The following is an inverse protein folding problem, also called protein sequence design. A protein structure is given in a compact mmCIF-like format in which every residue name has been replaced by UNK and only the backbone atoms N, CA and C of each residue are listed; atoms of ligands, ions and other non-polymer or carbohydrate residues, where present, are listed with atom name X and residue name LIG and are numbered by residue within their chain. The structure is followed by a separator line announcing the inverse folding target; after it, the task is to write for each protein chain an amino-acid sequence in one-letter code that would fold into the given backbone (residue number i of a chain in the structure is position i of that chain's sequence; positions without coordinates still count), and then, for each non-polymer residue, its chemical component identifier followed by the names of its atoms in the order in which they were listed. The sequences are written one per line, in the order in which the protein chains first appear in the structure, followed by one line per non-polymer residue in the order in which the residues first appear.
data_IF_347418039455
#
_entry.id   IF_347418039455
#
_cell.length_a   1.000
_cell.length_b   1.000
_cell.length_c   1.000
_cell.angle_alpha   90.00
_cell.angle_beta   90.00
_cell.angle_gamma   90.00
#
_symmetry.space_group_name_H-M   'P 1'
#
loop_
_entity.id
_entity.type
_entity.pdbx_description
1 polymer ?
#
# COMPACT_ATOMS: atom_id res chain seq x y z
N UNK A 1 -16.68 17.36 -1.32
CA UNK A 1 -15.33 18.26 -2.52
C UNK A 1 -16.11 19.21 -2.19
N UNK A 2 -14.84 20.34 -1.94
CA UNK A 2 -14.93 21.82 -2.10
C UNK A 2 -15.46 22.49 -3.68
N UNK A 3 -15.98 23.51 -3.51
CA UNK A 3 -16.32 24.30 -4.90
C UNK A 3 -14.75 24.38 -5.88
N UNK A 4 -14.13 24.26 -5.39
CA UNK A 4 -12.77 23.34 -6.58
C UNK A 4 -12.73 22.26 -6.92
N UNK A 5 -13.69 21.16 -6.66
CA UNK A 5 -14.05 19.84 -6.54
C UNK A 5 -12.73 18.88 -5.32
N UNK A 6 -11.88 19.80 -4.34
CA UNK A 6 -11.01 19.22 -3.78
C UNK A 6 -11.39 18.46 -2.84
N UNK A 7 -11.21 17.21 -2.34
CA UNK A 7 -11.87 16.20 -1.19
C UNK A 7 -11.52 16.79 -0.01
N UNK A 8 -11.21 17.75 0.09
CA UNK A 8 -10.90 19.05 1.60
C UNK A 8 -10.82 17.40 2.61
N UNK A 9 -12.19 17.00 3.08
CA UNK A 9 -12.45 16.15 4.35
C UNK A 9 -10.88 14.97 4.52
N UNK A 10 -11.05 14.46 3.26
CA UNK A 10 -9.81 12.96 2.93
C UNK A 10 -8.35 13.69 2.90
N UNK A 11 -8.20 15.09 2.53
CA UNK A 11 -6.79 15.77 2.43
C UNK A 11 -6.25 16.21 4.03
N UNK A 12 -7.72 16.80 4.68
CA UNK A 12 -7.21 16.85 5.60
C UNK A 12 -7.39 15.43 6.63
N UNK A 13 -7.51 15.07 6.68
CA UNK A 13 -7.76 13.49 7.39
C UNK A 13 -6.58 12.24 7.33
N UNK A 14 -6.20 12.46 5.78
CA UNK A 14 -4.76 12.08 5.68
C UNK A 14 -3.82 12.41 5.89
N UNK A 15 -3.58 13.83 6.18
CA UNK A 15 -2.62 14.73 6.61
C UNK A 15 -2.73 14.32 8.27
N UNK A 16 -3.42 14.21 8.47
CA UNK A 16 -3.68 14.19 10.20
C UNK A 16 -3.32 12.73 10.46
N UNK A 17 -3.68 12.27 10.04
CA UNK A 17 -3.06 10.05 10.35
C UNK A 17 -1.98 10.28 9.50
N UNK A 18 -1.37 10.74 8.95
CA UNK A 18 -0.17 10.70 8.57
C UNK A 18 0.96 11.42 9.79
N UNK A 19 0.79 12.79 10.14
CA UNK A 19 1.36 13.46 11.15
C UNK A 19 1.28 12.19 12.84
N UNK A 20 0.05 11.66 13.03
CA UNK A 20 -0.11 11.08 14.06
C UNK A 20 0.33 9.61 13.93
N UNK A 21 0.92 9.01 12.90
CA UNK A 21 1.03 7.42 12.89
C UNK A 21 2.79 8.03 12.74
N UNK A 22 3.53 9.01 12.09
CA UNK A 22 5.42 9.85 12.08
C UNK A 22 5.49 10.20 13.59
N UNK A 23 4.59 10.54 14.50
CA UNK A 23 4.98 10.66 15.46
C UNK A 23 6.14 9.96 17.10
N UNK A 24 5.64 8.69 17.14
CA UNK A 24 6.77 7.57 17.43
C UNK A 24 8.42 8.07 16.58
N UNK A 25 8.15 8.45 15.41
CA UNK A 25 9.90 8.63 14.78
C UNK A 25 10.52 9.36 15.56
N UNK A 26 10.14 10.20 16.41
CA UNK A 26 10.68 11.60 17.19
C UNK A 26 11.25 10.51 18.56
N UNK A 27 11.08 9.54 19.09
CA UNK A 27 11.70 8.68 19.88
C UNK A 27 13.00 7.85 19.50
N UNK A 28 14.25 8.17 20.71
CA UNK A 28 15.04 7.44 19.96
C UNK A 28 15.14 6.09 20.99
N UNK A 29 15.87 5.47 20.55
CA UNK A 29 15.50 3.72 20.88
C UNK A 29 16.88 3.32 21.38
N UNK A 30 17.45 3.09 22.60
CA UNK A 30 18.63 2.60 22.78
C UNK A 30 18.79 0.86 22.51
N UNK A 31 19.52 0.99 21.41
CA UNK A 31 19.68 -1.09 21.04
C UNK A 31 21.63 -1.70 21.19
N UNK A 32 21.99 -0.62 21.87
CA UNK A 32 22.99 -1.12 22.84
C UNK A 32 23.08 -1.41 24.42
N UNK A 33 24.24 -1.78 25.12
CA UNK A 33 24.13 -1.51 26.46
C UNK A 33 23.97 -0.22 27.36
N UNK A 34 23.79 -0.20 28.48
CA UNK A 34 24.10 0.97 29.18
C UNK A 34 25.49 1.33 29.03
N UNK A 35 26.77 0.80 28.97
CA UNK A 35 28.06 1.72 29.29
C UNK A 35 27.94 1.93 27.62
N UNK A 36 28.00 1.18 26.36
CA UNK A 36 27.70 1.74 25.03
C UNK A 36 26.50 1.95 24.24
N UNK A 37 25.91 2.95 24.54
CA UNK A 37 24.43 3.28 24.01
C UNK A 37 24.47 3.33 22.49
N UNK A 38 23.96 2.61 21.54
CA UNK A 38 23.66 2.86 20.43
C UNK A 38 22.15 3.00 20.00
N UNK A 39 22.41 4.39 19.59
CA UNK A 39 20.17 5.28 19.55
C UNK A 39 19.91 4.86 18.07
N UNK A 40 18.98 4.37 17.80
CA UNK A 40 18.39 4.39 16.77
C UNK A 40 16.94 4.74 16.41
N UNK A 41 16.45 5.02 15.64
CA UNK A 41 14.66 6.02 14.99
C UNK A 41 13.98 4.45 14.74
N UNK A 42 13.76 3.62 15.55
CA UNK A 42 13.16 2.30 14.99
C UNK A 42 11.66 2.76 14.35
N UNK A 43 11.21 3.19 14.80
CA UNK A 43 9.71 3.49 14.12
C UNK A 43 10.02 4.69 12.98
N UNK A 44 10.64 5.63 12.70
CA UNK A 44 10.95 5.98 11.10
C UNK A 44 11.20 4.32 10.30
N UNK A 45 12.10 3.74 10.52
CA UNK A 45 12.17 2.68 9.85
C UNK A 45 10.86 1.76 9.17
N UNK A 46 9.64 1.72 10.48
CA UNK A 46 8.42 1.27 10.34
C UNK A 46 7.65 1.97 9.45
N UNK A 47 7.76 3.65 9.71
CA UNK A 47 6.83 4.68 9.07
C UNK A 47 7.57 4.05 7.41
N UNK A 48 8.64 3.95 7.12
CA UNK A 48 9.11 3.75 5.60
C UNK A 48 8.47 2.25 5.22
N UNK A 49 8.41 1.43 6.30
CA UNK A 49 8.17 -0.08 5.43
C UNK A 49 6.50 0.11 5.39
N UNK A 50 5.47 1.05 6.29
CA UNK A 50 4.68 1.02 5.86
C UNK A 50 4.08 1.73 3.99
N UNK A 51 5.15 2.52 3.72
CA UNK A 51 5.01 3.27 2.38
C UNK A 51 5.21 2.79 1.50
N UNK A 52 6.24 1.85 1.56
CA UNK A 52 6.80 0.80 0.71
C UNK A 52 5.40 -0.29 0.93
N UNK A 53 5.19 -1.10 1.53
CA UNK A 53 4.21 -2.06 1.62
C UNK A 53 2.64 -1.82 0.79
N UNK A 54 2.21 -0.47 1.12
CA UNK A 54 1.42 0.33 0.47
C UNK A 54 1.57 0.38 -1.12
N UNK A 55 2.25 0.92 -1.09
CA UNK A 55 2.51 1.00 -2.91
C UNK A 55 2.89 -0.61 -3.30
N UNK A 56 3.65 -1.50 -3.03
CA UNK A 56 3.86 -2.66 -3.63
C UNK A 56 2.88 -3.33 -3.69
N UNK A 57 1.73 -3.71 -2.25
CA UNK A 57 0.63 -4.39 -2.20
C UNK A 57 -0.07 -3.87 -3.64
N UNK A 58 -0.17 -2.31 -3.65
CA UNK A 58 -1.03 -1.66 -4.54
C UNK A 58 -0.75 -2.27 -5.77
N UNK A 59 0.23 -2.10 -6.31
CA UNK A 59 1.24 -3.10 -7.70
C UNK A 59 1.05 -4.30 -7.60
N UNK A 60 0.86 -5.19 -6.83
CA UNK A 60 0.59 -6.91 -7.12
C UNK A 60 -0.57 -6.81 -7.49
N UNK A 61 -1.57 -6.53 -6.90
CA UNK A 61 -2.91 -6.95 -7.68
C UNK A 61 -2.98 -6.46 -9.14
N UNK A 62 -2.74 -5.60 -9.32
CA UNK A 62 -3.26 -5.29 -11.33
C UNK A 62 -1.96 -6.09 -11.55
N UNK A 63 -0.69 -6.53 -11.57
CA UNK A 63 0.41 -7.05 -12.11
C UNK A 63 -0.04 -8.42 -12.28
N UNK A 64 -0.47 -8.77 -10.80
CA UNK A 64 -1.41 -10.44 -11.06
C UNK A 64 -2.21 -10.47 -11.74
N UNK A 65 -3.31 -9.87 -11.56
CA UNK A 65 -4.53 -9.95 -12.70
C UNK A 65 -4.35 -10.19 -13.99
N UNK A 66 -3.06 -8.95 -14.22
CA UNK A 66 -3.24 -8.79 -15.45
C UNK A 66 -2.37 -10.12 -15.79
N UNK A 67 -1.46 -11.12 -15.10
CA UNK A 67 -1.13 -11.86 -15.91
C UNK A 67 -1.88 -13.61 -15.57
N UNK A 68 -2.84 -13.18 -14.55
CA UNK A 68 -3.98 -14.19 -14.91
C UNK A 68 -5.19 -14.07 -15.79
N UNK A 69 -5.12 -12.73 -16.56
CA UNK A 69 -5.81 -12.90 -17.63
C UNK A 69 -4.85 -13.77 -18.66
N UNK A 70 -3.46 -13.70 -19.04
CA UNK A 70 -3.31 -14.52 -20.05
C UNK A 70 -3.02 -13.51 -21.23
N UNK A 71 -2.97 -14.82 -22.09
CA UNK A 71 -3.78 -14.43 -23.93
C UNK A 71 -4.83 -13.54 -24.02
N UNK A 72 -5.91 -13.79 -22.80
CA UNK A 72 -6.99 -12.85 -23.09
C UNK A 72 -6.84 -11.25 -22.94
N UNK A 73 -6.21 -10.86 -22.10
CA UNK A 73 -6.03 -9.55 -22.09
C UNK A 73 -5.52 -8.72 -23.37
N UNK A 74 -6.37 -7.60 -23.72
CA UNK A 74 -6.30 -6.85 -24.51
C UNK A 74 -5.15 -6.03 -24.52
N UNK A 75 -4.16 -6.06 -25.33
CA UNK A 75 -2.80 -5.02 -25.00
C UNK A 75 -3.05 -3.80 -26.18
N UNK A 76 -2.82 -2.92 -25.23
CA UNK A 76 -2.72 -1.43 -26.38
C UNK A 76 -1.53 -1.58 -26.81
N UNK A 77 -1.45 -0.31 -27.67
CA UNK A 77 -0.53 0.18 -28.53
C UNK A 77 0.67 0.34 -28.20
N UNK A 78 1.01 0.37 -26.66
CA UNK A 78 2.27 0.44 -25.89
C UNK A 78 2.10 -0.93 -25.21
N UNK A 79 3.00 -2.41 -25.61
CA UNK A 79 3.10 -3.54 -24.80
C UNK A 79 4.22 -3.81 -24.36
N UNK A 80 4.15 -4.61 -23.23
CA UNK A 80 5.14 -5.91 -23.50
C UNK A 80 5.39 -6.84 -24.36
N UNK A 81 4.53 -7.02 -24.99
CA UNK A 81 4.49 -8.60 -26.16
C UNK A 81 4.35 -9.61 -25.47
N UNK A 82 5.22 -10.48 -25.23
CA UNK A 82 4.67 -11.96 -24.67
C UNK A 82 5.71 -11.96 -23.28
N UNK A 83 6.82 -10.60 -22.99
CA UNK A 83 7.31 -10.76 -21.87
C UNK A 83 6.69 -11.10 -20.61
N UNK A 84 5.13 -10.30 -20.45
CA UNK A 84 4.65 -10.62 -19.60
C UNK A 84 4.46 -12.22 -18.77
N UNK A 85 4.94 -13.14 -19.50
CA UNK A 85 4.68 -14.46 -18.72
C UNK A 85 5.45 -14.46 -17.67
N UNK A 86 6.90 -13.74 -17.47
CA UNK A 86 8.08 -14.38 -16.78
C UNK A 86 8.45 -12.76 -16.08
N UNK A 87 7.86 -11.43 -16.79
CA UNK A 87 7.99 -10.38 -15.63
C UNK A 87 7.15 -10.32 -14.72
N UNK A 88 5.75 -10.45 -14.98
CA UNK A 88 4.29 -10.56 -14.28
C UNK A 88 4.75 -11.28 -13.16
N UNK A 89 5.17 -12.68 -13.30
CA UNK A 89 5.33 -13.41 -11.73
C UNK A 89 6.61 -13.00 -11.08
N UNK A 90 7.54 -12.53 -11.66
CA UNK A 90 8.91 -12.30 -11.13
C UNK A 90 8.62 -11.15 -10.19
N UNK A 91 8.14 -10.04 -11.18
CA UNK A 91 7.44 -9.03 -10.00
C UNK A 91 6.62 -9.03 -8.90
N UNK A 92 5.75 -9.86 -9.14
CA UNK A 92 4.89 -10.37 -8.19
C UNK A 92 5.87 -11.24 -6.98
N UNK A 93 6.68 -12.34 -7.46
CA UNK A 93 7.70 -12.90 -6.41
C UNK A 93 7.97 -11.72 -5.80
N UNK A 94 8.86 -10.62 -6.56
CA UNK A 94 9.86 -9.36 -6.09
C UNK A 94 9.14 -8.94 -4.69
N UNK A 95 7.91 -8.58 -4.94
CA UNK A 95 6.68 -7.40 -4.19
C UNK A 95 6.98 -8.72 -3.15
N UNK A 96 6.66 -10.00 -2.90
CA UNK A 96 6.19 -10.77 -2.20
C UNK A 96 7.32 -10.55 -0.91
N UNK A 97 8.46 -11.20 -1.62
CA UNK A 97 9.63 -11.31 -0.67
C UNK A 97 10.08 -9.76 -0.61
N UNK A 98 9.96 -9.09 -1.04
CA UNK A 98 10.39 -7.51 -0.47
C UNK A 98 9.45 -7.07 0.65
N UNK A 99 8.27 -7.40 0.15
CA UNK A 99 7.17 -6.89 1.15
C UNK A 99 7.19 -8.07 2.67
N UNK A 100 7.49 -9.22 3.13
CA UNK A 100 8.05 -9.88 3.78
C UNK A 100 9.24 -9.46 4.56
N UNK A 101 10.30 -9.21 3.84
CA UNK A 101 11.67 -8.57 4.38
C UNK A 101 11.36 -7.21 5.44
N UNK A 102 10.61 -6.14 4.57
CA UNK A 102 10.06 -4.79 4.98
C UNK A 102 9.40 -5.16 6.38
N UNK A 103 8.86 -6.44 6.78
CA UNK A 103 7.94 -6.51 8.24
C UNK A 103 8.54 -7.22 9.12
N UNK A 104 10.04 -8.04 8.90
CA UNK A 104 10.58 -8.71 9.49
C UNK A 104 11.02 -7.44 10.66
N UNK A 105 11.48 -7.94 12.19
CA UNK A 105 11.90 -7.20 12.96
C UNK A 105 13.32 -7.04 12.83
N UNK A 106 13.90 -5.83 12.64
CA UNK A 106 14.85 -5.13 12.61
C UNK A 106 15.79 -5.10 13.83
N UNK A 107 15.71 -5.72 15.07
CA UNK A 107 15.81 -5.97 16.09
C UNK A 107 15.91 -7.44 16.91
N UNK A 108 16.60 -7.65 18.06
CA UNK A 108 16.22 -9.03 18.42
C UNK A 108 14.81 -8.35 19.58
N UNK A 109 15.37 -7.37 20.36
CA UNK A 109 14.55 -6.77 21.61
C UNK A 109 12.65 -6.17 20.43
N UNK A 110 12.97 -6.39 19.62
CA UNK A 110 11.37 -6.36 18.35
C UNK A 110 10.90 -7.67 18.36
N UNK A 111 11.42 -8.69 18.25
CA UNK A 111 11.16 -10.07 17.79
C UNK A 111 10.02 -10.74 18.48
N UNK A 112 9.25 -10.82 18.09
CA UNK A 112 8.48 -11.59 18.65
C UNK A 112 8.46 -13.15 19.18
N UNK A 113 8.40 -13.45 20.44
CA UNK A 113 8.81 -14.77 21.11
C UNK A 113 8.54 -15.61 19.90
N UNK A 114 7.64 -16.18 19.24
CA UNK A 114 7.25 -16.93 17.96
C UNK A 114 7.98 -17.23 17.17
N UNK A 115 8.39 -15.82 16.96
CA UNK A 115 9.64 -15.66 15.66
C UNK A 115 11.32 -15.39 16.19
N UNK A 116 11.88 -15.82 17.13
CA UNK A 116 13.41 -15.60 18.00
C UNK A 116 13.87 -16.68 17.17
N UNK A 117 13.54 -18.05 17.00
CA UNK A 117 14.31 -18.92 16.76
C UNK A 117 14.05 -19.14 15.28
N UNK A 118 13.33 -18.70 14.24
CA UNK A 118 13.27 -18.75 12.63
C UNK A 118 14.68 -17.48 12.80
N UNK A 119 14.71 -16.33 13.28
CA UNK A 119 15.16 -15.37 13.19
C UNK A 119 17.20 -15.44 13.08
N UNK A 120 17.45 -16.49 14.25
CA UNK A 120 18.59 -16.82 15.12
C UNK A 120 18.60 -15.51 15.88
N UNK A 121 17.65 -14.99 16.73
CA UNK A 121 17.23 -13.93 17.82
C UNK A 121 17.76 -14.28 18.89
N UNK A 122 18.74 -14.07 19.98
CA UNK A 122 19.20 -14.26 21.29
C UNK A 122 17.68 -14.56 22.09
N UNK A 123 17.79 -15.41 23.38
CA UNK A 123 16.59 -15.60 24.00
C UNK A 123 15.67 -14.52 24.55
N UNK A 124 14.73 -14.44 24.76
CA UNK A 124 14.00 -13.61 26.03
C UNK A 124 14.39 -13.10 27.39
N UNK A 125 15.38 -14.01 28.00
CA UNK A 125 16.28 -14.26 29.01
C UNK A 125 17.32 -13.07 28.19
N UNK A 126 17.78 -13.43 27.50
CA UNK A 126 19.13 -12.81 27.03
C UNK A 126 18.89 -11.13 26.67
N UNK A 127 18.08 -10.81 25.87
CA UNK A 127 17.71 -9.54 25.28
C UNK A 127 15.90 -9.88 25.38
N UNK A 128 15.76 -9.21 26.27
CA UNK A 128 13.90 -8.81 26.84
C UNK A 128 13.14 -8.27 25.59
N UNK A 129 12.25 -8.59 25.83
CA UNK A 129 11.13 -7.67 24.26
C UNK A 129 11.01 -6.33 25.00
N UNK A 130 10.76 -5.45 23.50
CA UNK A 130 10.89 -3.97 23.81
C UNK A 130 9.99 -3.34 22.65
N UNK A 131 8.63 -2.40 23.26
CA UNK A 131 7.81 -2.42 22.36
C UNK A 131 8.15 -1.21 21.55
N UNK A 132 9.47 -0.62 22.38
CA UNK A 132 9.94 0.81 21.41
C UNK A 132 10.96 -0.41 19.53
N UNK A 133 10.71 -0.98 20.28
CA UNK A 133 12.03 -1.79 18.95
C UNK A 133 11.17 -2.90 18.15
N UNK A 134 9.94 -2.38 18.43
CA UNK A 134 8.92 -3.13 17.37
C UNK A 134 9.11 -2.67 16.12
N UNK A 135 9.24 -3.37 14.55
CA UNK A 135 8.65 -2.80 13.33
C UNK A 135 7.15 -3.32 13.79
N UNK A 136 6.48 -1.96 14.09
CA UNK A 136 5.11 -1.72 13.68
C UNK A 136 4.57 -1.69 12.22
N UNK A 137 4.85 -1.77 11.39
CA UNK A 137 4.54 -1.83 10.19
C UNK A 137 3.46 -2.95 10.14
N UNK A 138 3.17 -4.44 10.25
CA UNK A 138 2.41 -5.59 9.92
C UNK A 138 1.22 -4.90 10.76
N UNK A 139 1.40 -4.57 11.94
CA UNK A 139 0.11 -3.82 12.44
C UNK A 139 -0.79 -2.97 12.16
N UNK A 140 0.08 -1.90 11.35
CA UNK A 140 -0.56 -0.80 11.18
C UNK A 140 -1.12 -1.24 9.38
N UNK A 141 -0.57 -2.28 8.88
CA UNK A 141 -1.10 -2.60 7.52
C UNK A 141 -2.27 -3.21 7.92
N UNK A 142 -2.20 -4.34 8.79
CA UNK A 142 -3.23 -5.45 9.42
C UNK A 142 -4.12 -4.53 9.73
N UNK A 143 -4.55 -3.11 10.48
CA UNK A 143 -5.15 -2.66 10.51
C UNK A 143 -5.91 -1.93 9.50
N UNK A 144 -5.02 -1.19 8.67
CA UNK A 144 -5.66 -0.43 7.52
C UNK A 144 -6.61 -1.54 6.53
N UNK A 145 -5.98 -2.59 6.26
CA UNK A 145 -6.33 -3.82 5.27
C UNK A 145 -8.18 -3.81 5.91
N UNK A 146 -8.08 -4.53 7.50
CA UNK A 146 -9.34 -4.86 8.31
C UNK A 146 -10.28 -3.33 7.65
N UNK A 147 -9.62 -1.89 8.02
CA UNK A 147 -10.83 -0.85 7.91
C UNK A 147 -10.97 -0.95 6.35
N UNK A 148 -10.69 -0.83 5.78
CA UNK A 148 -10.51 -0.74 3.52
C UNK A 148 -11.80 -2.04 3.78
N UNK A 149 -11.70 -3.41 4.21
CA UNK A 149 -12.34 -4.26 3.60
C UNK A 149 -13.78 -4.09 4.79
N UNK A 150 -14.01 -3.38 5.94
CA UNK A 150 -15.31 -3.42 6.47
C UNK A 150 -16.10 -2.21 5.49
N UNK A 151 -14.81 -0.92 5.50
CA UNK A 151 -15.73 0.36 4.44
C UNK A 151 -15.92 -0.45 3.26
N UNK A 152 -15.09 -1.61 2.45
CA UNK A 152 -16.30 -2.43 1.11
C UNK A 152 -17.28 -2.80 1.11
N UNK A 153 -17.86 -3.48 2.51
CA UNK A 153 -18.32 -4.29 2.71
C UNK A 153 -19.83 -3.59 3.62
N UNK A 154 -19.67 -1.78 4.29
CA UNK A 154 -20.64 -1.09 4.84
C UNK A 154 -21.09 -0.45 3.39
N UNK A 155 -20.18 0.34 3.04
CA UNK A 155 -20.41 1.14 2.12
C UNK A 155 -20.30 1.13 0.13
N UNK A 156 -18.83 1.19 0.21
CA UNK A 156 -17.91 1.22 -0.99
C UNK A 156 -19.00 0.20 -2.28
N UNK A 157 -19.27 -1.07 -1.90
CA UNK A 157 -19.51 -1.87 -2.75
C UNK A 157 -21.09 -2.00 -3.18
N UNK A 158 -21.80 -0.82 -2.45
CA UNK A 158 -22.89 -1.04 -3.05
C UNK A 158 -23.08 0.42 -4.06
N UNK A 159 -22.49 1.54 -4.55
CA UNK A 159 -22.24 2.20 -4.71
C UNK A 159 -20.78 2.66 -6.05
N UNK A 160 -20.09 1.60 -5.75
CA UNK A 160 -18.78 1.38 -6.31
C UNK A 160 -18.94 0.68 -8.00
N UNK A 161 -19.07 1.29 -9.22
CA UNK A 161 -19.21 0.99 -10.23
C UNK A 161 -17.80 0.89 -11.64
N UNK A 162 -17.15 0.88 -10.51
CA UNK A 162 -15.77 0.44 -11.11
C UNK A 162 -14.47 0.98 -11.93
N UNK A 163 -13.89 1.16 -12.25
CA UNK A 163 -13.07 2.55 -12.65
C UNK A 163 -13.42 2.67 -13.89
N UNK A 164 -13.69 3.92 -14.01
CA UNK A 164 -14.00 4.92 -15.33
C UNK A 164 -12.65 4.63 -16.40
N UNK A 165 -12.90 4.25 -17.82
CA UNK A 165 -12.04 3.77 -18.87
C UNK A 165 -11.86 5.34 -19.78
N UNK A 166 -10.92 5.85 -19.62
CA UNK A 166 -10.71 7.07 -20.73
C UNK A 166 -9.91 7.18 -21.84
N UNK A 167 -9.94 5.57 -22.29
CA UNK A 167 -9.27 4.81 -23.30
C UNK A 167 -10.50 4.18 -24.33
N UNK A 168 -11.73 3.61 -24.01
CA UNK A 168 -12.57 3.36 -24.96
C UNK A 168 -13.88 4.81 -25.37
N UNK A 169 -12.84 5.86 -25.66
CA UNK A 169 -13.52 7.57 -26.25
C UNK A 169 -13.66 6.50 -28.06
N UNK A 170 -14.66 7.05 -28.43
CA UNK A 170 -14.75 7.18 -30.05
C UNK A 170 -13.63 7.71 -31.07
N UNK A 171 -13.29 7.13 -32.02
CA UNK A 171 -12.23 7.57 -32.90
C UNK A 171 -12.27 8.82 -32.80
N UNK A 172 -11.44 9.99 -32.63
CA UNK A 172 -11.30 11.03 -32.75
C UNK A 172 -11.48 11.95 -31.22
N UNK A 173 -12.14 11.31 -30.18
CA UNK A 173 -12.37 12.27 -29.26
C UNK A 173 -11.22 12.03 -28.09
N UNK A 174 -10.67 12.91 -27.59
CA UNK A 174 -8.86 12.90 -26.46
C UNK A 174 -9.64 12.67 -25.30
N UNK A 175 -9.04 12.47 -24.27
CA UNK A 175 -9.51 12.43 -22.58
C UNK A 175 -10.42 13.81 -22.65
N UNK A 176 -9.29 14.98 -22.57
CA UNK A 176 -9.34 16.05 -23.10
C UNK A 176 -11.13 16.65 -23.35
N UNK A 177 -11.16 16.11 -24.59
CA UNK A 177 -12.31 16.51 -25.13
C UNK A 177 -14.04 15.60 -24.49
N UNK A 178 -13.46 14.28 -23.90
CA UNK A 178 -14.58 13.75 -23.02
C UNK A 178 -14.55 14.22 -22.10
N UNK A 179 -13.60 14.87 -20.89
CA UNK A 179 -13.32 15.36 -19.85
C UNK A 179 -14.55 16.73 -19.84
N UNK A 180 -14.43 17.51 -21.28
CA UNK A 180 -15.34 18.81 -21.03
C UNK A 180 -16.80 18.68 -21.50
N UNK A 181 -17.06 17.28 -22.16
CA UNK A 181 -18.19 17.02 -22.57
C UNK A 181 -18.86 16.34 -21.01
N UNK A 182 -18.37 15.52 -20.17
CA UNK A 182 -18.67 15.05 -18.92
C UNK A 182 -19.18 16.44 -18.35
N UNK A 183 -18.64 17.42 -17.97
CA UNK A 183 -19.15 18.87 -17.39
C UNK A 183 -20.62 19.00 -18.19
N UNK A 184 -21.03 18.89 -19.36
CA UNK A 184 -22.34 19.04 -19.85
C UNK A 184 -23.11 18.04 -19.54
N UNK A 185 -22.81 17.09 -18.84
CA UNK A 185 -23.41 15.74 -18.63
C UNK A 185 -23.76 14.95 -20.03
N UNK A 186 -23.03 15.55 -21.19
CA UNK A 186 -22.73 14.32 -22.28
C UNK A 186 -21.64 13.54 -22.41
N UNK A 187 -20.63 13.69 -21.42
CA UNK A 187 -19.98 12.00 -21.53
C UNK A 187 -20.22 11.15 -22.19
N UNK A 188 -19.28 10.57 -22.96
CA UNK A 188 -19.66 9.10 -23.68
C UNK A 188 -19.40 8.06 -22.02
N UNK A 189 -18.84 8.32 -21.29
CA UNK A 189 -19.21 7.06 -20.07
C UNK A 189 -20.44 7.83 -18.84
N UNK A 190 -21.88 7.89 -19.47
CA UNK A 190 -22.69 7.77 -18.27
C UNK A 190 -22.73 7.14 -17.35
N UNK A 191 -23.11 6.99 -16.25
CA UNK A 191 -23.12 6.15 -14.90
C UNK A 191 -24.19 5.49 -15.21
N UNK A 192 -25.00 4.60 -14.87
CA UNK A 192 -25.94 4.27 -15.31
C UNK A 192 -27.31 4.73 -14.39
N UNK A 193 -28.60 4.69 -15.39
CA UNK A 193 -29.96 6.34 -14.60
C UNK A 193 -30.46 5.64 -13.56
N UNK A 194 -30.34 6.17 -12.30
CA UNK A 194 -30.74 5.52 -11.10
C UNK A 194 -32.18 5.59 -11.03
#
# INVERSE_FOLDING_TARGET
MNKAKTPVYAVIGVTVAGLILTLPALWKVNIGSAEEPIYTVTAFFAVVSIGVLGLYLAFAIPIYYRWKAGANFKQGSWNLGNKWKWMAPIAVLEILITSVYFILPLYPAGAPGFMRGFLGAPSAEEVPFDWKSVNYAPLVLGAILIALWIGWHLSAKKWFTGPKMTIDLPAGVSSADEIALEHEHKGYHQPPES
#
